data_IF_792830720759
#
_entry.id   IF_792830720759
#
_cell.length_a   1.000
_cell.length_b   1.000
_cell.length_c   1.000
_cell.angle_alpha   90.00
_cell.angle_beta   90.00
_cell.angle_gamma   90.00
#
_symmetry.space_group_name_H-M   'P 1'
#
loop_
_entity.id
_entity.type
_entity.pdbx_description
1 polymer ?
#
# COMPACT_ATOMS: atom_id res chain seq x y z
N UNK A 1 34.30 26.80 -77.36
CA UNK A 1 34.72 25.86 -76.99
C UNK A 1 35.45 26.07 -75.50
N UNK A 2 35.24 24.77 -75.33
CA UNK A 2 35.90 24.05 -73.53
C UNK A 2 37.39 24.54 -73.10
N UNK A 3 36.94 24.80 -71.61
CA UNK A 3 38.41 24.91 -70.95
C UNK A 3 37.97 25.24 -69.45
N UNK A 4 38.22 24.66 -68.86
CA UNK A 4 37.33 24.68 -67.42
C UNK A 4 38.53 25.18 -66.09
N UNK A 5 37.92 25.83 -65.19
CA UNK A 5 38.54 26.92 -63.93
C UNK A 5 39.14 26.38 -63.27
N UNK A 6 40.45 26.94 -62.34
CA UNK A 6 41.13 26.61 -61.61
C UNK A 6 40.66 27.91 -60.24
N UNK A 7 40.38 27.15 -59.21
CA UNK A 7 39.73 27.90 -58.28
C UNK A 7 40.62 29.03 -57.78
N UNK A 8 40.94 30.12 -56.79
CA UNK A 8 41.40 31.19 -55.89
C UNK A 8 40.85 30.55 -54.01
N UNK A 9 42.21 30.15 -53.31
CA UNK A 9 41.83 29.97 -51.91
C UNK A 9 41.63 31.49 -51.28
N UNK A 10 40.36 31.57 -50.58
CA UNK A 10 40.03 32.60 -49.75
C UNK A 10 39.86 31.64 -48.29
N UNK A 11 40.64 32.66 -47.30
CA UNK A 11 41.00 32.01 -46.03
C UNK A 11 39.94 32.08 -45.41
N UNK A 12 39.39 31.24 -44.64
CA UNK A 12 38.62 31.37 -43.77
C UNK A 12 38.79 32.09 -42.71
N UNK A 13 38.43 33.31 -42.37
CA UNK A 13 38.33 33.74 -40.94
C UNK A 13 37.25 33.53 -39.75
N UNK A 14 37.19 32.41 -38.87
CA UNK A 14 36.42 32.15 -38.01
C UNK A 14 36.87 32.68 -36.76
N UNK A 15 35.78 33.60 -35.88
CA UNK A 15 35.49 33.68 -34.40
C UNK A 15 35.73 32.60 -33.85
N UNK A 16 35.97 32.86 -32.36
CA UNK A 16 36.25 31.39 -31.51
C UNK A 16 34.82 31.63 -30.95
N UNK A 17 33.98 30.54 -30.55
CA UNK A 17 33.13 30.17 -30.01
C UNK A 17 33.08 30.86 -28.56
N UNK A 18 31.90 31.88 -28.03
CA UNK A 18 31.96 31.89 -27.15
C UNK A 18 31.96 30.73 -25.77
N UNK A 19 32.98 30.14 -25.08
CA UNK A 19 32.45 29.63 -24.02
C UNK A 19 31.55 30.07 -22.91
N UNK A 20 30.63 30.21 -22.59
CA UNK A 20 29.72 29.98 -21.78
C UNK A 20 29.81 29.55 -19.93
N UNK A 21 31.09 30.54 -19.01
CA UNK A 21 31.62 30.26 -18.01
C UNK A 21 30.37 30.30 -16.92
N UNK A 22 29.27 29.13 -16.47
CA UNK A 22 28.55 29.28 -15.54
C UNK A 22 29.20 29.56 -14.27
N UNK A 23 28.85 30.74 -13.87
CA UNK A 23 29.21 30.98 -12.55
C UNK A 23 29.38 29.85 -11.22
N UNK A 24 30.20 29.07 -10.42
CA UNK A 24 30.43 28.14 -9.36
C UNK A 24 28.87 28.92 -8.33
N UNK A 25 28.40 30.06 -8.28
CA UNK A 25 27.54 30.72 -7.70
C UNK A 25 26.00 29.84 -7.87
N UNK A 26 25.68 30.34 -9.21
CA UNK A 26 24.73 29.57 -10.12
C UNK A 26 24.51 27.59 -9.92
N UNK A 27 25.63 27.30 -9.93
CA UNK A 27 25.35 25.71 -9.66
C UNK A 27 25.04 25.35 -8.08
N UNK A 28 25.74 26.53 -7.26
CA UNK A 28 25.49 26.10 -5.95
C UNK A 28 23.98 26.27 -5.73
N UNK A 29 23.54 27.68 -5.50
CA UNK A 29 22.40 28.15 -5.43
C UNK A 29 21.16 27.06 -5.94
N UNK A 30 21.55 26.48 -7.25
CA UNK A 30 20.50 25.71 -7.99
C UNK A 30 20.44 24.10 -6.98
N UNK A 31 22.01 23.69 -6.48
CA UNK A 31 21.60 22.36 -6.04
C UNK A 31 20.44 22.29 -4.79
N UNK A 32 21.10 23.69 -3.66
CA UNK A 32 20.61 24.06 -2.53
C UNK A 32 18.91 24.03 -2.53
N UNK A 33 18.42 24.46 -4.35
CA UNK A 33 17.30 24.73 -4.03
C UNK A 33 16.14 23.13 -4.36
N UNK A 34 17.27 22.55 -4.90
CA UNK A 34 16.88 20.84 -5.05
C UNK A 34 17.29 20.51 -3.87
N UNK A 35 17.76 20.28 -2.99
CA UNK A 35 17.83 19.67 -1.53
C UNK A 35 16.91 19.76 -0.72
N UNK A 36 16.06 21.45 -0.63
CA UNK A 36 14.75 22.16 -0.08
C UNK A 36 13.64 21.54 -0.36
N UNK A 37 13.57 20.70 -1.84
CA UNK A 37 12.47 20.49 -2.41
C UNK A 37 12.03 19.05 -2.14
N UNK A 38 13.32 17.88 -1.64
CA UNK A 38 13.69 16.46 -1.07
C UNK A 38 13.18 16.63 0.22
N UNK A 39 12.94 17.32 1.11
CA UNK A 39 12.00 17.33 2.26
C UNK A 39 10.72 16.97 2.47
N UNK A 40 10.03 17.50 1.13
CA UNK A 40 8.55 18.01 1.42
C UNK A 40 7.79 16.83 0.60
N UNK A 41 8.32 16.15 -0.18
CA UNK A 41 7.41 14.80 -0.01
C UNK A 41 7.12 13.74 0.58
N UNK A 42 8.30 13.76 2.00
CA UNK A 42 7.71 12.87 2.78
C UNK A 42 6.73 12.88 3.61
N UNK A 43 5.87 14.11 4.04
CA UNK A 43 4.99 14.51 4.83
C UNK A 43 3.70 13.59 4.28
N UNK A 44 3.54 13.69 3.10
CA UNK A 44 2.39 13.76 2.15
C UNK A 44 2.16 12.49 2.12
N UNK A 45 2.91 11.48 1.48
CA UNK A 45 3.41 10.15 1.40
C UNK A 45 3.12 9.49 2.89
N UNK A 46 3.83 9.63 4.30
CA UNK A 46 3.45 9.34 5.73
C UNK A 46 1.86 9.70 6.04
N UNK A 47 1.31 10.35 5.48
CA UNK A 47 0.05 10.89 5.38
C UNK A 47 -1.05 10.09 4.91
N UNK A 48 -0.38 9.82 3.95
CA UNK A 48 -1.20 8.79 2.70
C UNK A 48 -0.79 7.59 2.93
N UNK A 49 0.37 6.86 3.45
CA UNK A 49 0.46 5.45 4.47
C UNK A 49 -0.44 5.35 5.74
N UNK A 50 -0.52 6.08 6.38
CA UNK A 50 -1.04 6.10 7.74
C UNK A 50 -2.17 5.97 7.35
N UNK A 51 -3.62 7.08 6.43
CA UNK A 51 -4.90 6.83 6.28
C UNK A 51 -4.71 5.10 5.65
N UNK A 52 -4.03 5.18 4.93
CA UNK A 52 -3.75 3.48 3.79
C UNK A 52 -3.85 2.25 5.26
N UNK A 53 -3.45 2.18 6.21
CA UNK A 53 -3.54 1.33 7.17
C UNK A 53 -4.60 1.69 8.33
N UNK A 54 -5.21 2.75 8.40
CA UNK A 54 -5.97 2.91 9.86
C UNK A 54 -7.50 2.66 9.20
N UNK A 55 -7.71 2.21 7.57
CA UNK A 55 -9.42 2.73 7.23
C UNK A 55 -9.26 0.51 6.90
N UNK A 56 -10.39 0.60 7.49
CA UNK A 56 -11.10 -0.94 7.32
C UNK A 56 -11.89 -0.97 5.61
N UNK A 57 -11.45 -2.02 5.15
CA UNK A 57 -13.01 -1.67 3.66
C UNK A 57 -11.86 -1.82 2.65
N UNK A 58 -12.79 -1.94 1.54
CA UNK A 58 -11.87 -1.94 0.02
C UNK A 58 -11.36 -1.02 -0.17
N UNK A 59 -10.14 -0.86 -0.51
CA UNK A 59 -9.08 0.22 -1.23
C UNK A 59 -9.36 0.26 -2.39
N UNK A 60 -9.75 -0.79 -3.19
CA UNK A 60 -10.20 -1.03 -4.42
C UNK A 60 -11.13 -2.23 -4.95
N UNK A 61 -11.69 -2.10 -6.01
CA UNK A 61 -12.68 -3.56 -6.37
C UNK A 61 -11.81 -4.79 -6.49
N UNK A 62 -10.32 -4.91 -6.36
CA UNK A 62 -9.42 -5.93 -6.17
C UNK A 62 -8.79 -6.43 -4.91
N UNK A 63 -8.70 -5.42 -3.91
CA UNK A 63 -8.75 -5.67 -2.49
C UNK A 63 -9.08 -5.13 -1.31
N UNK A 64 -9.49 -5.49 -0.51
CA UNK A 64 -10.37 -5.73 0.97
C UNK A 64 -8.80 -5.78 1.93
N UNK A 65 -8.83 -4.58 3.01
CA UNK A 65 -8.17 -4.50 3.99
C UNK A 65 -9.12 -4.73 5.42
N UNK A 66 -8.37 -5.91 5.63
CA UNK A 66 -8.99 -6.23 7.58
C UNK A 66 -7.83 -5.30 9.06
N UNK A 67 -8.49 -4.83 9.67
CA UNK A 67 -7.83 -4.27 10.91
C UNK A 67 -8.25 -5.02 12.09
N UNK A 68 -7.26 -6.39 12.06
CA UNK A 68 -7.38 -7.15 13.49
C UNK A 68 -6.62 -6.42 14.59
N UNK A 69 -7.21 -6.72 16.03
CA UNK A 69 -6.40 -6.10 17.05
C UNK A 69 -6.71 -7.41 18.32
N UNK A 70 -6.28 -8.06 18.56
CA UNK A 70 -5.86 -8.73 19.88
C UNK A 70 -5.18 -8.47 20.90
N UNK A 71 -5.75 -8.38 21.88
CA UNK A 71 -5.47 -8.31 23.90
C UNK A 71 -4.55 -9.28 24.33
N UNK A 72 -3.44 -8.81 25.07
CA UNK A 72 -2.78 -10.40 25.80
C UNK A 72 -4.32 -10.53 26.78
N UNK A 73 -3.44 -12.43 27.02
CA UNK A 73 -4.86 -12.86 27.98
C UNK A 73 -4.78 -12.01 29.68
N UNK A 74 -5.88 -12.11 30.41
CA UNK A 74 -6.10 -11.71 31.22
C UNK A 74 -4.94 -12.28 32.69
N UNK A 75 -4.75 -11.12 33.54
CA UNK A 75 -3.97 -11.49 34.34
C UNK A 75 -2.22 -11.69 33.79
N UNK A 76 -1.51 -11.66 32.79
CA UNK A 76 -0.27 -11.48 32.10
C UNK A 76 -0.07 -10.22 32.62
N UNK A 77 1.43 -10.21 33.50
CA UNK A 77 2.38 -9.12 34.36
C UNK A 77 3.43 -9.15 33.08
N UNK A 78 3.86 -7.68 33.37
CA UNK A 78 4.43 -7.76 32.45
C UNK A 78 4.63 -7.37 30.92
N UNK A 79 5.81 -6.41 30.22
CA UNK A 79 5.45 -5.75 29.07
C UNK A 79 5.63 -6.80 28.19
N UNK A 80 6.69 -7.79 28.08
CA UNK A 80 7.08 -8.43 27.04
C UNK A 80 6.02 -9.36 27.05
N UNK A 81 5.68 -10.36 28.38
CA UNK A 81 4.71 -11.11 28.37
C UNK A 81 3.56 -11.22 27.84
N UNK A 82 3.12 -9.56 28.05
CA UNK A 82 1.79 -8.89 27.34
C UNK A 82 1.68 -9.43 25.68
N UNK A 83 2.79 -8.54 25.60
CA UNK A 83 3.24 -8.64 24.08
C UNK A 83 2.89 -10.03 23.52
N UNK A 84 3.63 -10.57 24.02
CA UNK A 84 4.05 -12.31 23.79
C UNK A 84 2.32 -12.67 23.59
N UNK A 85 1.82 -12.58 24.47
CA UNK A 85 0.60 -13.18 24.77
C UNK A 85 -0.39 -12.46 23.86
N UNK A 86 -0.58 -11.47 23.60
CA UNK A 86 -1.25 -10.72 22.78
C UNK A 86 -0.90 -10.88 20.49
N UNK A 87 0.91 -11.15 21.29
CA UNK A 87 0.64 -11.85 19.42
C UNK A 87 0.39 -13.26 18.86
N UNK A 88 0.09 -13.77 19.89
CA UNK A 88 -0.21 -15.27 19.67
C UNK A 88 -1.71 -15.24 20.10
N UNK A 89 -2.41 -14.25 20.17
CA UNK A 89 -3.63 -14.51 20.37
C UNK A 89 -4.52 -13.63 18.61
N UNK A 90 -3.66 -12.77 18.57
CA UNK A 90 -3.10 -12.10 17.21
C UNK A 90 -3.69 -13.53 16.42
N UNK A 91 -2.56 -13.98 15.80
CA UNK A 91 -2.47 -15.03 15.50
C UNK A 91 -2.90 -16.16 15.26
N UNK A 92 -3.79 -16.69 16.33
CA UNK A 92 -4.48 -17.47 16.28
C UNK A 92 -6.25 -17.33 15.91
N UNK A 93 -5.93 -15.57 16.06
CA UNK A 93 -7.69 -14.86 15.44
C UNK A 93 -7.69 -14.46 13.92
N UNK A 94 -6.20 -14.22 13.23
CA UNK A 94 -6.69 -13.61 12.31
C UNK A 94 -7.49 -14.42 11.13
N UNK A 95 -7.20 -15.86 10.76
CA UNK A 95 -8.23 -16.41 9.77
C UNK A 95 -9.72 -16.11 10.63
N UNK A 96 -10.35 -16.50 11.31
CA UNK A 96 -11.47 -15.86 11.87
C UNK A 96 -12.11 -14.68 11.82
N UNK A 97 -11.09 -13.97 12.05
CA UNK A 97 -11.51 -12.37 11.95
C UNK A 97 -11.95 -12.08 10.36
N UNK A 98 -10.84 -12.22 9.44
CA UNK A 98 -10.39 -12.00 8.65
C UNK A 98 -12.04 -12.94 7.64
N UNK A 99 -12.40 -13.81 7.59
CA UNK A 99 -13.78 -14.23 7.45
C UNK A 99 -14.51 -13.67 8.14
N UNK A 100 -15.34 -13.20 8.80
CA UNK A 100 -16.12 -12.49 10.12
C UNK A 100 -16.14 -11.14 9.20
N UNK A 101 -15.93 -10.38 8.84
CA UNK A 101 -15.26 -9.57 8.01
C UNK A 101 -15.78 -9.30 7.04
N UNK A 102 -14.93 -10.91 5.91
CA UNK A 102 -15.95 -10.86 4.66
C UNK A 102 -16.98 -11.39 4.29
N UNK A 103 -17.74 -12.17 5.12
CA UNK A 103 -19.02 -12.54 5.26
C UNK A 103 -19.56 -11.29 5.38
N UNK A 104 -19.80 -10.61 6.59
CA UNK A 104 -19.90 -8.93 7.08
C UNK A 104 -20.50 -7.87 5.58
N UNK A 105 -19.41 -8.12 5.05
CA UNK A 105 -19.00 -7.24 3.63
C UNK A 105 -19.44 -7.85 2.67
N UNK A 106 -19.93 -9.28 2.79
CA UNK A 106 -20.42 -9.87 1.77
C UNK A 106 -21.67 -9.53 1.58
N UNK A 107 -22.36 -9.65 3.25
CA UNK A 107 -24.13 -9.24 3.39
C UNK A 107 -24.31 -7.98 3.08
N UNK A 108 -23.52 -7.07 3.37
CA UNK A 108 -23.62 -5.45 3.37
C UNK A 108 -24.02 -5.50 1.25
N UNK A 109 -22.95 -5.83 0.60
CA UNK A 109 -22.51 -5.77 -0.86
C UNK A 109 -24.02 -6.37 -1.28
N UNK A 110 -24.81 -7.54 -0.62
CA UNK A 110 -25.72 -8.01 -1.51
C UNK A 110 -27.33 -7.59 -1.08
N UNK A 111 -26.81 -6.72 -0.29
CA UNK A 111 -28.38 -5.56 0.56
C UNK A 111 -28.81 -6.91 1.50
N UNK A 112 -28.29 -7.88 2.23
CA UNK A 112 -28.49 -8.56 2.79
C UNK A 112 -28.20 -9.71 4.42
N UNK A 113 -28.69 -9.30 5.72
CA UNK A 113 -28.43 -9.83 6.94
C UNK A 113 -27.73 -11.68 6.79
N UNK A 114 -26.84 -12.13 6.97
CA UNK A 114 -26.38 -13.08 6.75
C UNK A 114 -26.15 -13.84 8.14
N UNK A 115 -27.59 -13.86 9.14
CA UNK A 115 -27.48 -14.42 10.34
C UNK A 115 -28.09 -16.77 10.40
N UNK A 116 -27.89 -16.87 9.21
CA UNK A 116 -28.79 -18.33 8.95
C UNK A 116 -27.00 -18.62 9.19
N UNK A 117 -26.85 -19.77 9.90
CA UNK A 117 -25.71 -20.95 10.08
C UNK A 117 -25.39 -21.51 9.01
N UNK A 118 -26.38 -21.99 8.32
CA UNK A 118 -26.17 -22.76 6.91
C UNK A 118 -25.27 -21.73 5.87
N UNK A 119 -25.90 -20.85 5.90
CA UNK A 119 -25.21 -19.89 5.26
C UNK A 119 -23.85 -19.30 5.44
N UNK A 120 -23.73 -18.94 6.67
CA UNK A 120 -22.46 -18.60 7.33
C UNK A 120 -21.03 -20.12 6.94
N UNK A 121 -21.46 -21.37 7.04
CA UNK A 121 -20.78 -22.56 6.88
C UNK A 121 -20.83 -22.57 5.42
N UNK A 122 -21.30 -21.97 4.57
CA UNK A 122 -21.41 -21.68 2.87
C UNK A 122 -20.14 -21.03 2.60
N UNK A 123 -20.01 -19.97 3.10
CA UNK A 123 -19.69 -18.71 2.96
C UNK A 123 -18.46 -18.57 3.26
N UNK A 124 -17.83 -19.35 4.79
CA UNK A 124 -16.54 -19.62 5.22
C UNK A 124 -16.20 -20.60 4.07
N UNK A 125 -16.24 -21.83 3.26
CA UNK A 125 -16.11 -22.46 2.07
C UNK A 125 -15.56 -21.92 1.20
N UNK A 126 -16.56 -20.60 0.82
CA UNK A 126 -15.81 -20.37 -0.67
C UNK A 126 -15.37 -18.75 -0.24
N UNK A 127 -15.13 -18.32 0.59
CA UNK A 127 -13.86 -17.20 1.16
C UNK A 127 -13.05 -17.82 1.52
N UNK A 128 -12.59 -18.94 1.51
CA UNK A 128 -11.35 -20.27 1.97
C UNK A 128 -10.20 -19.68 1.39
N UNK A 129 -10.33 -20.00 -0.02
CA UNK A 129 -9.30 -19.16 -1.34
C UNK A 129 -8.85 -18.44 -0.86
N UNK A 130 -9.96 -16.93 -0.28
CA UNK A 130 -9.30 -15.80 -0.48
C UNK A 130 -8.39 -15.06 0.69
N UNK A 131 -8.88 -15.83 1.82
CA UNK A 131 -8.28 -15.42 3.31
C UNK A 131 -7.04 -16.48 3.41
N UNK A 132 -6.92 -17.66 2.96
CA UNK A 132 -5.46 -18.17 2.98
C UNK A 132 -4.66 -17.22 2.05
N UNK A 133 -4.72 -16.65 0.87
CA UNK A 133 -3.65 -15.74 0.41
C UNK A 133 -4.05 -14.67 1.04
N UNK A 134 -4.25 -14.02 2.12
CA UNK A 134 -3.92 -12.87 3.03
C UNK A 134 -2.66 -12.35 3.04
N UNK A 135 -2.54 -11.90 2.80
CA UNK A 135 -1.15 -11.14 3.38
C UNK A 135 -1.00 -9.88 4.78
N UNK A 136 -0.30 -10.29 5.41
CA UNK A 136 -0.25 -8.88 6.45
C UNK A 136 0.88 -7.80 6.62
N UNK A 137 0.25 -6.79 5.96
CA UNK A 137 0.87 -5.63 5.43
C UNK A 137 2.00 -4.96 6.60
N UNK A 138 1.29 -4.91 7.64
CA UNK A 138 2.05 -4.44 9.03
C UNK A 138 1.15 -4.62 10.13
N UNK A 139 2.13 -4.79 11.40
CA UNK A 139 1.90 -5.58 12.76
C UNK A 139 2.75 -3.86 13.44
N UNK A 140 1.75 -3.86 14.54
CA UNK A 140 1.75 -2.83 15.69
C UNK A 140 1.59 -3.22 16.79
N UNK A 141 1.89 -2.80 17.99
CA UNK A 141 1.70 -2.67 19.35
C UNK A 141 1.10 -1.19 19.75
N UNK A 142 -0.07 -1.46 20.33
CA UNK A 142 -0.97 -0.47 20.55
C UNK A 142 -0.34 0.01 22.30
N UNK A 143 -0.33 1.26 22.85
CA UNK A 143 -0.43 1.36 24.39
C UNK A 143 -0.76 0.66 25.18
N UNK A 144 -1.85 -0.06 25.21
CA UNK A 144 -3.08 -0.85 25.67
C UNK A 144 -2.09 -2.04 25.63
N UNK A 145 -1.01 -2.15 25.47
CA UNK A 145 -0.83 -3.89 25.37
C UNK A 145 -1.02 -4.70 24.48
N UNK A 146 -2.09 -3.97 23.22
CA UNK A 146 -2.96 -4.99 22.09
C UNK A 146 -1.57 -4.69 20.85
N UNK A 147 -1.75 -6.30 20.11
CA UNK A 147 -1.51 -6.14 18.99
C UNK A 147 -2.32 -6.07 17.81
N UNK A 148 -2.05 -5.28 16.70
CA UNK A 148 -3.02 -5.07 15.41
C UNK A 148 -2.26 -5.56 14.63
N UNK A 149 -2.77 -6.42 14.04
CA UNK A 149 -2.33 -6.49 12.30
C UNK A 149 -3.27 -5.66 11.41
N UNK A 150 -2.68 -5.31 9.86
CA UNK A 150 -3.50 -4.85 8.67
C UNK A 150 -3.39 -5.71 8.15
N UNK A 151 -4.82 -6.19 7.28
CA UNK A 151 -4.17 -7.32 6.13
C UNK A 151 -5.16 -6.87 5.43
N UNK A 152 -4.27 -7.49 4.15
CA UNK A 152 -4.90 -7.41 2.51
C UNK A 152 -4.80 -8.83 2.13
N UNK A 153 -6.62 -8.97 1.05
CA UNK A 153 -6.55 -9.98 0.89
C UNK A 153 -7.16 -9.45 -0.60
N UNK A 154 -6.14 -10.15 -1.35
CA UNK A 154 -5.83 -9.61 -2.59
C UNK A 154 -6.05 -10.53 -3.88
N UNK A 155 -7.74 -10.44 -4.64
CA UNK A 155 -7.82 -11.24 -5.70
C UNK A 155 -8.43 -10.34 -6.77
N UNK A 156 -8.53 -10.44 -7.87
CA UNK A 156 -9.06 -10.02 -8.81
C UNK A 156 -10.88 -9.92 -9.07
N UNK A 157 -11.37 -8.61 -9.28
CA UNK A 157 -12.30 -8.36 -9.55
C UNK A 157 -13.21 -9.40 -7.85
N UNK A 158 -12.38 -9.25 -6.69
CA UNK A 158 -13.05 -9.20 -5.28
C UNK A 158 -14.35 -8.74 -5.09
N UNK A 159 -14.43 -7.48 -5.05
CA UNK A 159 -15.58 -6.99 -4.90
C UNK A 159 -16.78 -7.33 -5.67
N UNK A 160 -16.62 -7.82 -7.00
CA UNK A 160 -17.62 -8.21 -7.63
C UNK A 160 -18.02 -9.31 -7.13
N UNK A 161 -17.03 -10.36 -7.10
CA UNK A 161 -17.36 -11.83 -6.73
C UNK A 161 -18.38 -11.61 -5.81
N UNK A 162 -17.59 -10.82 -4.71
CA UNK A 162 -18.43 -11.13 -3.10
C UNK A 162 -20.14 -11.17 -3.27
N UNK A 163 -20.46 -9.92 -3.95
CA UNK A 163 -21.40 -9.43 -4.51
C UNK A 163 -22.25 -10.37 -5.18
N UNK A 164 -21.59 -11.41 -6.41
CA UNK A 164 -22.33 -12.15 -7.12
C UNK A 164 -22.28 -13.82 -6.56
N UNK A 165 -21.72 -13.18 -5.09
CA UNK A 165 -21.42 -14.74 -4.07
C UNK A 165 -23.31 -15.22 -3.98
N UNK A 166 -23.00 -16.50 -4.36
CA UNK A 166 -24.05 -17.54 -3.98
C UNK A 166 -23.78 -18.44 -2.85
N UNK A 167 -24.48 -18.61 -2.04
CA UNK A 167 -24.44 -19.96 -1.45
C UNK A 167 -25.79 -20.68 -2.05
N UNK A 168 -25.84 -21.70 -2.44
CA UNK A 168 -27.16 -22.91 -2.57
C UNK A 168 -27.51 -23.80 -1.31
#
# INVERSE_FOLDING_TARGET
>A
MNGKPMLKCTSFNKKPPAVYILKPVTIITFIFYVLLLSCAHDVAYIKSLSNDITTQGFLNDNCYQCIITAKPDQGIEGLVAGRESAHINLMKSLDQQCYDDLINVTGQLQGKAIADSSLQECLLQQLKPYVEKKVIVVTYFNEDFSETAVVRIYEDGLKQKLTTLQCK
#
